data_IF_643934409386
#
_entry.id   IF_643934409386
#
_cell.length_a   1.000
_cell.length_b   1.000
_cell.length_c   1.000
_cell.angle_alpha   90.00
_cell.angle_beta   90.00
_cell.angle_gamma   90.00
#
_symmetry.space_group_name_H-M   'P 1'
#
loop_
_entity.id
_entity.type
_entity.pdbx_description
1 polymer ?
#
# COMPACT_ATOMS: atom_id res chain seq x y z
N UNK A 1 12.77 12.30 12.69
CA UNK A 1 12.11 11.20 11.77
C UNK A 1 10.92 11.60 11.09
N UNK A 2 10.35 11.51 10.05
CA UNK A 2 9.59 12.66 8.96
C UNK A 2 8.37 11.80 9.39
N UNK A 3 7.47 13.05 9.26
CA UNK A 3 6.17 12.24 9.84
C UNK A 3 5.39 11.05 8.73
N UNK A 4 4.49 10.74 9.81
CA UNK A 4 3.93 9.06 8.91
C UNK A 4 2.75 9.43 8.72
N UNK A 5 2.48 8.85 7.49
CA UNK A 5 0.76 9.16 6.60
C UNK A 5 -0.05 8.59 7.51
N UNK A 6 -1.76 9.72 7.83
CA UNK A 6 -2.01 9.22 8.47
C UNK A 6 -3.86 8.77 7.65
N UNK A 7 -3.65 9.16 6.07
CA UNK A 7 -4.43 8.26 5.29
C UNK A 7 -3.86 8.19 3.86
N UNK A 8 -4.29 7.62 2.62
CA UNK A 8 -3.80 7.13 1.77
C UNK A 8 -3.31 7.92 0.41
N UNK A 9 -4.03 9.58 0.80
CA UNK A 9 -3.55 10.56 -0.18
C UNK A 9 -2.29 11.17 0.76
N UNK A 10 -1.97 11.08 2.21
CA UNK A 10 -0.83 11.89 2.64
C UNK A 10 0.74 10.58 2.35
N UNK A 11 0.41 9.42 2.25
CA UNK A 11 1.37 8.19 2.00
C UNK A 11 1.80 8.03 0.18
N UNK A 12 0.76 9.02 -0.90
CA UNK A 12 1.14 8.82 -2.06
C UNK A 12 1.42 10.39 -2.57
N UNK A 13 1.25 11.67 -1.29
CA UNK A 13 1.73 12.39 -1.91
C UNK A 13 3.26 13.35 -0.67
N UNK A 14 3.46 12.22 0.21
CA UNK A 14 4.47 12.49 0.99
C UNK A 14 5.25 11.53 1.29
N UNK A 15 5.04 10.35 0.93
CA UNK A 15 5.68 9.07 0.85
C UNK A 15 5.14 8.23 2.53
N UNK A 16 6.44 7.15 2.69
CA UNK A 16 5.93 6.29 4.05
C UNK A 16 6.09 7.15 5.42
N UNK A 17 7.17 7.92 5.69
CA UNK A 17 7.50 8.29 6.58
C UNK A 17 8.82 7.30 7.77
N UNK A 18 9.42 6.30 6.61
CA UNK A 18 9.82 5.43 7.46
C UNK A 18 11.38 5.39 7.50
N UNK A 19 11.81 6.47 7.09
CA UNK A 19 13.63 6.91 7.29
C UNK A 19 13.76 7.95 6.52
N UNK A 20 14.90 8.57 6.79
CA UNK A 20 15.15 10.18 6.39
C UNK A 20 14.54 10.70 4.68
N UNK A 21 14.34 9.66 4.42
CA UNK A 21 13.58 9.89 2.64
C UNK A 21 12.12 10.33 3.21
N UNK A 22 11.40 10.08 3.81
CA UNK A 22 10.18 10.49 3.90
C UNK A 22 9.66 11.84 3.49
N UNK A 23 8.60 12.43 3.40
CA UNK A 23 8.45 13.66 2.93
C UNK A 23 9.14 14.21 1.73
N UNK A 24 10.39 13.46 1.07
CA UNK A 24 10.99 14.11 0.17
C UNK A 24 10.97 13.52 -0.80
N UNK A 25 11.22 13.92 -2.40
CA UNK A 25 11.07 13.67 -3.57
C UNK A 25 11.82 12.02 -3.91
N UNK A 26 12.66 11.85 -3.10
CA UNK A 26 13.65 10.34 -3.25
C UNK A 26 12.80 9.57 -2.28
N UNK A 27 11.88 9.87 -1.42
CA UNK A 27 11.06 8.43 -1.12
C UNK A 27 10.84 7.53 -2.04
N UNK A 28 10.91 6.43 -1.76
CA UNK A 28 10.56 4.93 -2.62
C UNK A 28 9.25 5.30 -3.39
N UNK A 29 8.30 5.64 -2.48
CA UNK A 29 7.05 5.89 -2.54
C UNK A 29 6.43 6.53 -4.27
N UNK A 30 7.58 7.85 -4.49
CA UNK A 30 7.41 8.87 -5.53
C UNK A 30 7.72 7.92 -6.88
N UNK A 31 8.55 7.11 -6.40
CA UNK A 31 9.12 6.22 -7.73
C UNK A 31 8.24 5.25 -8.33
N UNK A 32 7.04 5.35 -7.87
CA UNK A 32 5.85 4.41 -8.11
C UNK A 32 4.37 4.75 -8.07
N UNK A 33 4.73 6.50 -8.08
CA UNK A 33 3.19 7.00 -8.10
C UNK A 33 1.89 6.57 -8.56
N UNK A 34 2.05 6.40 -10.15
CA UNK A 34 1.48 5.76 -11.09
C UNK A 34 0.48 4.70 -10.84
N UNK A 35 1.73 4.00 -10.43
CA UNK A 35 1.21 2.31 -10.34
C UNK A 35 0.48 2.45 -9.00
N UNK A 36 0.87 2.56 -8.24
CA UNK A 36 0.93 2.51 -6.53
C UNK A 36 -1.23 3.07 -6.97
N UNK A 37 -1.40 3.98 -8.10
CA UNK A 37 -2.84 4.61 -8.10
C UNK A 37 -3.18 3.52 -8.43
N UNK A 38 -2.52 3.03 -9.45
CA UNK A 38 -3.59 2.28 -10.51
C UNK A 38 -4.17 0.92 -9.72
N UNK A 39 -2.94 0.65 -8.69
CA UNK A 39 -3.23 -0.69 -8.10
C UNK A 39 -4.33 -0.29 -6.67
N UNK A 40 -4.33 1.30 -6.29
CA UNK A 40 -5.29 1.50 -5.25
C UNK A 40 -6.71 1.91 -5.92
N UNK A 41 -6.57 1.84 -7.00
CA UNK A 41 -8.02 1.59 -7.93
C UNK A 41 -8.76 0.35 -7.86
N UNK A 42 -7.95 -0.35 -8.40
CA UNK A 42 -8.27 -2.02 -8.34
C UNK A 42 -8.72 -2.31 -6.74
N UNK A 43 -8.25 -1.92 -5.98
CA UNK A 43 -8.50 -2.64 -4.36
C UNK A 43 -9.16 -1.72 -3.88
N UNK A 44 -9.64 -0.68 -4.16
CA UNK A 44 -11.18 0.17 -3.68
C UNK A 44 -12.63 -0.27 -4.57
N UNK A 45 -12.18 -1.45 -5.54
CA UNK A 45 -13.06 -2.22 -6.27
C UNK A 45 -13.53 -3.57 -5.52
N UNK A 46 -12.80 -3.73 -4.95
CA UNK A 46 -12.52 -4.84 -3.61
C UNK A 46 -13.54 -5.35 -3.09
N UNK A 47 -14.51 -3.59 -2.47
CA UNK A 47 -14.61 -3.92 -1.13
C UNK A 47 -14.63 -4.22 0.43
N UNK A 48 -13.42 -4.25 0.20
CA UNK A 48 -12.23 -4.24 1.56
C UNK A 48 -12.14 -2.55 1.74
N UNK A 49 -11.53 -2.82 3.30
CA UNK A 49 -11.85 -1.15 3.89
C UNK A 49 -10.49 -0.89 3.98
N UNK A 50 -9.83 0.59 3.49
CA UNK A 50 -8.77 0.88 3.73
C UNK A 50 -8.52 1.69 4.84
N UNK A 51 -7.13 1.50 5.40
CA UNK A 51 -6.54 1.94 6.84
C UNK A 51 -4.95 2.11 6.15
N UNK A 52 -4.56 2.77 7.25
CA UNK A 52 -3.40 3.36 7.32
C UNK A 52 -2.83 2.37 8.37
N UNK A 53 -2.24 1.41 7.91
CA UNK A 53 -1.22 0.02 9.01
C UNK A 53 0.30 0.53 8.63
N UNK A 54 1.07 0.43 10.31
CA UNK A 54 2.83 0.42 9.81
C UNK A 54 3.13 1.30 8.46
N UNK A 55 2.67 2.96 8.07
CA UNK A 55 2.88 3.91 7.93
C UNK A 55 2.60 3.21 6.14
N UNK A 56 1.82 2.64 5.88
CA UNK A 56 1.62 1.98 4.54
C UNK A 56 0.20 1.89 4.22
N UNK A 57 -0.96 1.97 3.20
CA UNK A 57 -2.38 1.21 2.81
C UNK A 57 -2.24 -0.32 3.55
N UNK A 58 -3.26 -0.52 4.00
CA UNK A 58 -3.87 -2.00 4.18
C UNK A 58 -5.25 -2.26 4.16
N UNK A 59 -5.42 -3.68 3.80
CA UNK A 59 -6.74 -3.61 3.19
C UNK A 59 -7.20 -4.44 3.73
N UNK A 60 -8.61 -4.52 4.59
CA UNK A 60 -9.09 -5.79 5.97
C UNK A 60 -10.13 -5.84 5.27
N UNK A 61 -10.96 -7.14 5.43
CA UNK A 61 -11.96 -7.60 6.04
C UNK A 61 -12.71 -7.60 7.14
N UNK A 62 -13.82 -7.13 8.05
CA UNK A 62 -14.23 -7.61 9.28
C UNK A 62 -12.93 -7.42 10.12
N UNK A 63 -11.90 -6.45 10.12
CA UNK A 63 -10.63 -6.14 11.31
C UNK A 63 -9.86 -6.75 11.19
N UNK A 64 -10.08 -8.03 10.09
CA UNK A 64 -8.87 -8.55 9.87
C UNK A 64 -7.97 -8.34 8.74
N UNK A 65 -6.55 -8.17 8.41
CA UNK A 65 -5.77 -7.69 7.68
C UNK A 65 -5.52 -8.51 6.66
N UNK A 66 -5.99 -8.23 5.15
CA UNK A 66 -6.00 -8.99 3.60
C UNK A 66 -4.81 -8.67 3.22
N UNK A 67 -4.32 -7.54 2.88
CA UNK A 67 -3.11 -7.22 1.74
C UNK A 67 -2.60 -6.06 2.08
N UNK A 68 -1.72 -5.42 1.93
CA UNK A 68 -0.46 -3.59 2.05
C UNK A 68 -0.52 -3.38 0.53
N UNK A 69 -0.89 -2.59 -0.07
CA UNK A 69 -0.35 -1.67 -0.93
C UNK A 69 0.70 -1.24 -0.64
N UNK A 70 2.22 -0.97 -1.17
CA UNK A 70 3.51 -0.30 -0.76
C UNK A 70 4.55 -0.05 -1.83
N UNK A 71 5.26 0.55 -1.55
CA UNK A 71 6.57 0.50 -2.56
C UNK A 71 7.69 0.00 -2.06
N UNK A 72 8.95 -0.62 -2.74
CA UNK A 72 10.10 -0.91 -2.28
C UNK A 72 10.96 -0.33 -3.24
N UNK A 73 12.29 -0.50 -3.38
CA UNK A 73 13.41 0.31 -3.94
C UNK A 73 12.96 0.07 -5.44
N UNK A 74 12.71 -1.21 -6.10
CA UNK A 74 12.49 -1.54 -7.27
C UNK A 74 11.17 -2.05 -7.73
N UNK A 75 10.04 -1.53 -6.89
CA UNK A 75 8.49 -2.17 -7.61
C UNK A 75 7.99 -1.79 -6.43
N UNK A 76 6.60 -1.90 -7.09
CA UNK A 76 5.31 -1.61 -6.47
C UNK A 76 4.92 -2.89 -6.16
N UNK A 77 4.28 -3.20 -4.79
CA UNK A 77 3.79 -4.28 -4.72
C UNK A 77 2.21 -4.17 -3.92
N UNK A 78 1.78 -5.30 -3.64
CA UNK A 78 0.91 -5.54 -3.52
C UNK A 78 1.04 -7.03 -2.45
N UNK A 79 0.81 -7.12 -1.32
CA UNK A 79 1.37 -8.27 -0.11
C UNK A 79 0.35 -8.38 0.44
N UNK A 80 0.28 -10.00 0.27
CA UNK A 80 -1.20 -10.60 1.19
C UNK A 80 -0.55 -11.44 2.08
N UNK A 81 -1.35 -10.95 3.64
CA UNK A 81 -0.79 -11.63 5.02
C UNK A 81 -1.07 -13.15 4.98
N UNK A 82 -2.20 -13.37 4.06
CA UNK A 82 -2.34 -15.74 4.00
C UNK A 82 -2.48 -15.28 2.61
N UNK A 83 -1.90 -15.00 1.28
CA UNK A 83 -2.12 -14.95 0.25
C UNK A 83 -1.46 -16.47 -0.49
N UNK A 84 -0.97 -17.13 0.46
CA UNK A 84 -0.87 -18.44 -0.01
C UNK A 84 -2.16 -19.68 0.15
N UNK A 85 -3.11 -18.96 1.07
CA UNK A 85 -4.79 -19.63 1.23
C UNK A 85 -5.56 -19.36 0.47
N UNK A 86 -5.02 -18.15 -0.49
CA UNK A 86 -6.08 -17.78 -1.86
C UNK A 86 -6.52 -18.98 -2.44
N UNK A 87 -7.26 -19.33 -2.98
CA UNK A 87 -8.09 -20.59 -4.15
C UNK A 87 -8.06 -19.63 -5.52
N UNK A 88 -7.55 -20.52 -5.92
CA UNK A 88 -7.41 -19.87 -7.35
C UNK A 88 -7.78 -20.33 -8.48
N UNK A 89 -9.39 -20.46 -8.37
CA UNK A 89 -10.48 -20.94 -9.00
C UNK A 89 -10.30 -20.85 -10.48
N UNK A 90 -9.78 -19.76 -10.96
CA UNK A 90 -9.46 -19.87 -12.66
C UNK A 90 -8.07 -19.90 -12.70
N UNK A 91 -7.09 -20.60 -12.40
CA UNK A 91 -5.90 -21.59 -11.95
C UNK A 91 -4.76 -20.42 -13.39
N UNK A 92 -4.83 -19.12 -12.87
CA UNK A 92 -3.95 -18.05 -13.55
C UNK A 92 -2.17 -17.94 -13.21
#
# INVERSE_FOLDING_TARGET
MPVKPDNVEHYLASGCGRCELGGTPQCKVHSWGEELRLLRAILQESGLTEEIKWSAPCYTHAGKNILMLSALKESAIVSFFRGAQLMDPENL
#
